data_IF_226978832785
#
_entry.id   IF_226978832785
#
_cell.length_a   1.000
_cell.length_b   1.000
_cell.length_c   1.000
_cell.angle_alpha   90.00
_cell.angle_beta   90.00
_cell.angle_gamma   90.00
#
_symmetry.space_group_name_H-M   'P 1'
#
loop_
_entity.id
_entity.type
_entity.pdbx_description
1 polymer ?
#
# COMPACT_ATOMS: atom_id res chain seq x y z
N UNK A 1 3.65 -12.37 -15.17
CA UNK A 1 3.29 -12.38 -14.10
C UNK A 1 3.56 -11.08 -14.08
N UNK A 2 2.23 -10.32 -12.85
CA UNK A 2 1.72 -8.71 -13.22
C UNK A 2 2.17 -8.77 -11.81
N UNK A 3 3.04 -8.79 -10.99
CA UNK A 3 3.33 -8.84 -9.60
C UNK A 3 4.37 -7.89 -9.42
N UNK A 4 4.72 -6.28 -8.73
CA UNK A 4 5.25 -5.08 -8.54
C UNK A 4 6.66 -5.92 -8.23
N UNK A 5 8.05 -5.80 -8.78
CA UNK A 5 9.82 -6.16 -8.67
C UNK A 5 9.93 -7.08 -9.71
N UNK A 6 8.59 -8.14 -10.14
CA UNK A 6 9.22 -9.01 -10.94
C UNK A 6 9.37 -9.29 -12.05
N UNK A 7 8.81 -7.97 -13.22
CA UNK A 7 8.84 -7.69 -14.09
C UNK A 7 10.27 -7.12 -14.54
N UNK A 8 10.62 -5.97 -13.42
CA UNK A 8 11.93 -5.41 -13.74
C UNK A 8 13.04 -6.36 -13.36
N UNK A 9 13.10 -7.01 -12.29
CA UNK A 9 14.18 -8.24 -11.83
C UNK A 9 14.04 -9.46 -12.95
N UNK A 10 12.43 -9.58 -13.67
CA UNK A 10 13.21 -10.76 -15.35
C UNK A 10 14.17 -9.81 -16.67
N UNK A 11 13.53 -8.71 -16.65
CA UNK A 11 14.16 -7.25 -17.46
C UNK A 11 15.61 -7.94 -16.80
N UNK A 12 16.28 -7.81 -15.94
CA UNK A 12 17.51 -7.70 -15.05
C UNK A 12 18.08 -9.47 -15.45
N UNK A 13 17.28 -10.40 -15.05
CA UNK A 13 18.08 -11.34 -15.78
C UNK A 13 18.02 -12.07 -17.25
N UNK A 14 17.46 -11.46 -17.91
CA UNK A 14 17.89 -11.42 -19.64
C UNK A 14 18.01 -10.34 -20.07
N UNK A 15 19.12 -9.52 -19.36
CA UNK A 15 20.44 -8.43 -19.62
C UNK A 15 19.89 -7.63 -20.50
N UNK A 16 18.36 -7.24 -20.20
CA UNK A 16 17.61 -6.23 -20.59
C UNK A 16 17.80 -4.51 -20.07
N UNK A 17 18.32 -4.93 -18.48
CA UNK A 17 18.73 -3.63 -17.26
C UNK A 17 19.57 -4.18 -16.96
N UNK A 18 20.38 -3.24 -15.92
CA UNK A 18 21.10 -3.83 -15.14
C UNK A 18 20.37 -3.89 -14.03
N UNK A 19 21.23 -4.10 -12.44
CA UNK A 19 20.46 -4.12 -11.21
C UNK A 19 20.03 -2.42 -10.69
N UNK A 20 20.52 -1.64 -10.84
CA UNK A 20 20.85 -0.33 -9.89
C UNK A 20 19.43 0.21 -11.22
N UNK A 21 19.20 0.20 -12.65
CA UNK A 21 18.16 0.27 -13.11
C UNK A 21 16.73 -0.28 -13.12
N UNK A 22 16.72 -2.00 -12.82
CA UNK A 22 16.12 -2.57 -12.37
C UNK A 22 15.35 -1.58 -10.78
N UNK A 23 16.30 -1.67 -9.67
CA UNK A 23 15.78 -1.63 -8.69
C UNK A 23 15.38 -0.20 -8.74
N UNK A 24 15.75 0.56 -9.47
CA UNK A 24 15.23 2.33 -9.40
C UNK A 24 13.93 2.71 -10.18
N UNK A 25 13.77 1.14 -11.37
CA UNK A 25 12.23 0.92 -11.68
C UNK A 25 11.14 0.33 -10.66
N UNK A 26 11.59 -0.75 -10.01
CA UNK A 26 10.79 -0.91 -8.72
C UNK A 26 10.47 -0.10 -7.95
N UNK A 27 11.28 0.89 -7.55
CA UNK A 27 11.06 1.80 -6.39
C UNK A 27 10.14 2.82 -7.14
N UNK A 28 10.18 3.24 -8.66
CA UNK A 28 9.50 4.02 -8.86
C UNK A 28 8.04 3.94 -9.68
N UNK A 29 7.92 2.56 -9.44
CA UNK A 29 6.21 1.65 -9.94
C UNK A 29 5.61 1.74 -8.35
N UNK A 30 6.04 0.73 -7.59
CA UNK A 30 5.90 0.79 -6.17
C UNK A 30 5.37 1.98 -5.57
N UNK A 31 5.98 3.44 -5.94
CA UNK A 31 5.40 4.43 -4.89
C UNK A 31 3.94 4.93 -6.27
N UNK A 32 4.31 4.86 -7.78
CA UNK A 32 3.41 4.95 -8.34
C UNK A 32 2.35 4.02 -8.01
N UNK A 33 2.46 2.68 -7.54
CA UNK A 33 1.09 1.85 -7.03
C UNK A 33 0.39 2.57 -5.80
N UNK A 34 1.23 2.86 -4.98
CA UNK A 34 0.82 3.52 -3.67
C UNK A 34 0.15 4.64 -3.82
N UNK A 35 0.71 5.37 -4.91
CA UNK A 35 -0.32 6.63 -5.02
C UNK A 35 -1.97 6.24 -5.87
N UNK A 36 -1.72 5.65 -6.83
CA UNK A 36 -3.12 4.84 -7.33
C UNK A 36 -3.57 4.18 -6.13
N UNK A 37 -3.25 3.39 -5.13
CA UNK A 37 -4.04 3.16 -3.88
C UNK A 37 -4.37 4.05 -3.27
N UNK A 38 -3.83 5.16 -2.30
CA UNK A 38 -4.17 5.99 -2.41
C UNK A 38 -5.27 7.18 -2.69
N UNK A 39 -5.20 7.62 -4.02
CA UNK A 39 -6.09 7.65 -5.26
C UNK A 39 -7.80 6.99 -4.94
N UNK A 40 -7.27 5.92 -5.24
CA UNK A 40 -8.69 5.16 -5.48
C UNK A 40 -9.34 5.05 -4.00
N UNK A 41 -8.76 5.22 -3.36
CA UNK A 41 -9.66 5.18 -1.36
C UNK A 41 -9.71 6.24 -1.40
N UNK A 42 -8.94 7.35 -1.97
CA UNK A 42 -9.73 8.54 -1.65
C UNK A 42 -11.80 8.73 -2.26
N UNK A 43 -12.16 8.02 -2.97
CA UNK A 43 -13.14 7.82 -3.23
C UNK A 43 -13.95 7.02 -2.26
N UNK A 44 -13.65 6.79 -1.48
CA UNK A 44 -15.09 5.97 -0.48
C UNK A 44 -14.68 6.84 1.05
N UNK A 45 -15.85 7.88 1.40
CA UNK A 45 -15.10 8.70 2.45
C UNK A 45 -15.56 8.00 3.73
N UNK A 46 -16.60 6.96 3.85
CA UNK A 46 -16.75 6.23 4.86
C UNK A 46 -15.40 5.78 5.55
N UNK A 47 -14.68 5.40 4.75
CA UNK A 47 -13.19 4.98 4.91
C UNK A 47 -12.62 5.58 6.19
N UNK A 48 -12.46 5.48 7.37
CA UNK A 48 -11.53 5.98 8.52
C UNK A 48 -10.44 5.57 8.49
N UNK A 49 -9.47 6.33 8.79
CA UNK A 49 -7.77 6.45 8.50
C UNK A 49 -7.51 6.38 9.69
N UNK A 50 -6.10 5.58 9.96
CA UNK A 50 -5.57 5.45 11.50
C UNK A 50 -4.34 5.63 10.82
N UNK A 51 -3.61 6.35 12.00
CA UNK A 51 -1.88 6.76 11.78
C UNK A 51 -1.04 5.71 12.16
N UNK A 52 -0.25 4.74 11.42
CA UNK A 52 0.34 3.75 11.37
C UNK A 52 1.74 4.01 12.12
N UNK A 53 1.98 4.78 13.06
CA UNK A 53 3.10 5.72 13.09
C UNK A 53 2.76 5.91 14.62
N UNK A 54 1.15 5.71 14.80
CA UNK A 54 0.59 5.63 16.48
C UNK A 54 1.37 4.35 17.16
N UNK A 55 1.80 4.63 18.29
CA UNK A 55 2.42 3.96 19.85
C UNK A 55 1.14 2.65 19.75
N UNK A 56 -0.35 3.54 19.70
CA UNK A 56 -1.44 2.77 20.28
C UNK A 56 -2.59 2.87 18.97
N UNK A 57 -1.73 2.66 18.00
CA UNK A 57 -2.61 2.01 16.68
C UNK A 57 -3.99 0.85 16.72
N UNK A 58 -3.40 0.01 17.66
CA UNK A 58 -4.42 -1.33 17.91
C UNK A 58 -5.41 -1.05 18.66
N UNK A 59 -5.30 -0.47 20.06
CA UNK A 59 -6.13 0.23 20.86
C UNK A 59 -7.07 1.30 20.44
N UNK A 60 -6.79 1.65 19.37
CA UNK A 60 -7.20 3.06 18.88
C UNK A 60 -8.23 2.22 17.69
N UNK A 61 -7.70 1.24 16.90
CA UNK A 61 -8.82 0.24 15.58
C UNK A 61 -9.65 -0.30 16.91
N UNK A 62 -9.50 -0.81 18.16
CA UNK A 62 -10.73 -2.07 18.98
C UNK A 62 -11.26 -1.09 19.04
N UNK A 63 -11.46 0.23 19.79
CA UNK A 63 -11.92 1.11 20.36
C UNK A 63 -13.12 1.85 19.33
N UNK A 64 -12.69 1.99 18.23
CA UNK A 64 -13.47 2.21 17.12
C UNK A 64 -14.10 0.83 16.71
N UNK A 65 -13.72 -0.08 16.59
CA UNK A 65 -14.62 -1.41 16.50
C UNK A 65 -15.68 -1.60 16.94
N UNK A 66 -15.48 -1.63 18.69
CA UNK A 66 -16.64 -1.63 19.71
C UNK A 66 -17.72 -0.76 19.66
N UNK A 67 -17.61 0.43 19.05
CA UNK A 67 -18.25 1.91 19.26
C UNK A 67 -19.55 1.35 17.77
N UNK A 68 -18.65 1.13 16.74
CA UNK A 68 -19.19 1.03 15.60
C UNK A 68 -20.15 -0.45 15.93
N UNK A 69 -19.61 -1.42 16.93
CA UNK A 69 -20.90 -2.31 17.07
C UNK A 69 -21.79 -2.19 17.97
N UNK A 70 -21.45 -1.27 19.12
CA UNK A 70 -22.38 -0.78 20.18
C UNK A 70 -23.79 -0.30 19.73
N UNK A 71 -23.03 1.12 18.11
CA UNK A 71 -24.88 1.49 17.03
C UNK A 71 -25.42 0.22 16.58
N UNK A 72 -25.19 -0.77 16.31
CA UNK A 72 -25.89 -1.49 15.49
C UNK A 72 -26.94 -2.69 16.13
N UNK A 73 -26.73 -2.36 17.45
CA UNK A 73 -27.68 -3.13 18.33
C UNK A 73 -28.44 -2.20 19.14
#
# INVERSE_FOLDING_TARGET
>A
MKTLGYAEIINYLRGKLSLPEAEKEIISHTRQFAKRQRTWFRAYPEIEWFDTTSSNLVEEVLSKLEKSLTRLN
#
